data_IF_717467983991
#
_entry.id   IF_717467983991
#
_cell.length_a   1.000
_cell.length_b   1.000
_cell.length_c   1.000
_cell.angle_alpha   90.00
_cell.angle_beta   90.00
_cell.angle_gamma   90.00
#
_symmetry.space_group_name_H-M   'P 1'
#
loop_
_entity.id
_entity.type
_entity.pdbx_description
1 polymer ?
#
# COMPACT_ATOMS: atom_id res chain seq x y z
N UNK A 1 -21.73 -16.95 24.07
CA UNK A 1 -21.96 -17.62 22.89
C UNK A 1 -20.88 -16.07 22.13
N UNK A 2 -19.76 -17.07 21.39
CA UNK A 2 -19.04 -16.37 20.39
C UNK A 2 -19.17 -15.43 19.50
N UNK A 3 -19.33 -13.79 19.31
CA UNK A 3 -20.16 -13.27 18.38
C UNK A 3 -18.97 -13.65 16.68
N UNK A 4 -19.73 -14.34 15.82
CA UNK A 4 -19.59 -14.39 14.48
C UNK A 4 -18.80 -13.39 13.88
N UNK A 5 -18.02 -13.44 13.73
CA UNK A 5 -17.38 -12.45 12.98
C UNK A 5 -17.28 -12.16 11.68
N UNK A 6 -18.17 -11.23 11.10
CA UNK A 6 -17.96 -11.01 9.79
C UNK A 6 -17.27 -10.68 8.65
N UNK A 7 -16.47 -11.84 7.64
CA UNK A 7 -15.52 -11.51 7.19
C UNK A 7 -16.38 -10.25 6.11
N UNK A 8 -14.89 -9.47 5.60
CA UNK A 8 -15.13 -8.58 4.66
C UNK A 8 -15.24 -8.75 3.67
N UNK A 9 -16.57 -8.01 2.85
CA UNK A 9 -16.51 -8.63 1.45
C UNK A 9 -15.21 -8.76 0.24
N UNK A 10 -15.42 -9.61 -0.82
CA UNK A 10 -14.28 -9.65 -1.15
C UNK A 10 -13.58 -8.15 -2.24
N UNK A 11 -15.17 -7.41 -2.35
CA UNK A 11 -14.94 -6.13 -3.18
C UNK A 11 -14.00 -4.76 -2.21
N UNK A 12 -14.34 -5.42 -0.40
CA UNK A 12 -13.17 -4.45 0.05
C UNK A 12 -11.89 -5.01 0.41
N UNK A 13 -11.68 -6.67 0.20
CA UNK A 13 -10.51 -7.06 0.04
C UNK A 13 -9.97 -6.44 -1.10
N UNK A 14 -10.26 -6.85 -1.93
CA UNK A 14 -9.72 -5.72 -3.77
C UNK A 14 -9.23 -4.67 -3.66
N UNK A 15 -10.41 -3.80 -2.48
CA UNK A 15 -9.83 -2.22 -2.85
C UNK A 15 -8.39 -2.41 -1.66
N UNK A 16 -8.44 -3.04 -0.17
CA UNK A 16 -7.79 -2.79 0.85
C UNK A 16 -6.03 -3.38 -0.04
N UNK A 17 -5.83 -3.89 -0.70
CA UNK A 17 -5.27 -5.05 -1.53
C UNK A 17 -4.50 -3.60 -2.40
N UNK A 18 -5.62 -3.19 -3.04
CA UNK A 18 -4.90 -2.25 -3.83
C UNK A 18 -4.30 -0.86 -3.41
N UNK A 19 -4.93 -0.40 -2.23
CA UNK A 19 -4.56 0.64 -1.26
C UNK A 19 -3.22 0.07 -0.82
N UNK A 20 -3.16 -0.69 -0.44
CA UNK A 20 -1.65 -0.98 -0.01
C UNK A 20 -0.92 -1.22 -1.18
N UNK A 21 -0.78 -1.82 -2.12
CA UNK A 21 -0.37 -1.54 -3.37
C UNK A 21 0.06 -0.24 -3.96
N UNK A 22 -0.79 0.63 -3.92
CA UNK A 22 -0.41 1.71 -4.12
C UNK A 22 0.64 2.66 -3.36
N UNK A 23 0.48 2.29 -1.85
CA UNK A 23 1.30 3.35 -1.20
C UNK A 23 2.48 2.00 -0.95
N UNK A 24 2.93 1.15 -1.46
CA UNK A 24 4.42 0.36 -1.20
C UNK A 24 5.22 0.51 -2.17
N UNK A 25 4.25 1.32 -3.97
CA UNK A 25 4.80 1.56 -4.99
C UNK A 25 5.69 2.78 -4.64
N UNK A 26 4.59 3.98 -4.27
CA UNK A 26 5.03 5.42 -3.67
C UNK A 26 6.49 5.48 -2.83
N UNK A 27 5.82 4.54 -1.87
CA UNK A 27 7.22 4.42 -0.80
C UNK A 27 8.48 3.77 -1.34
N UNK A 28 8.50 2.74 -2.42
CA UNK A 28 9.84 2.44 -2.92
C UNK A 28 10.17 3.81 -3.99
N UNK A 29 9.67 4.32 -4.55
CA UNK A 29 9.47 5.36 -4.97
C UNK A 29 10.05 6.52 -4.83
N UNK A 30 10.47 6.95 -3.45
CA UNK A 30 10.75 7.38 -2.93
C UNK A 30 9.62 9.06 -2.81
N UNK A 31 8.62 8.48 -2.67
CA UNK A 31 7.53 9.62 -3.49
C UNK A 31 7.70 10.79 -3.91
N UNK A 32 8.32 10.71 -5.23
CA UNK A 32 8.28 10.96 -6.24
C UNK A 32 8.29 10.34 -7.61
N UNK A 33 7.45 11.11 -8.87
CA UNK A 33 6.97 10.23 -10.25
C UNK A 33 8.42 10.14 -10.65
N UNK A 34 8.87 9.12 -11.03
CA UNK A 34 9.96 7.89 -11.86
C UNK A 34 10.29 8.18 -13.18
N UNK A 35 9.19 9.27 -13.86
CA UNK A 35 9.51 10.21 -14.97
C UNK A 35 10.20 11.45 -15.29
N UNK A 36 9.30 12.20 -13.81
CA UNK A 36 10.07 14.03 -13.69
C UNK A 36 10.44 14.18 -12.19
N UNK A 37 10.34 13.23 -11.43
CA UNK A 37 11.22 13.85 -9.92
C UNK A 37 10.10 14.56 -9.33
N UNK A 38 8.88 14.97 -9.94
CA UNK A 38 7.87 15.52 -9.24
C UNK A 38 7.13 15.20 -8.15
N UNK A 39 6.26 15.45 -7.51
CA UNK A 39 5.74 14.92 -5.91
C UNK A 39 4.26 14.99 -5.78
N UNK A 40 4.01 15.63 -6.35
CA UNK A 40 2.68 15.96 -6.36
C UNK A 40 1.48 15.19 -7.31
N UNK A 41 0.21 15.46 -6.63
CA UNK A 41 -0.62 14.41 -7.06
C UNK A 41 -0.71 12.56 -7.21
N UNK A 42 1.06 12.48 -6.81
CA UNK A 42 1.02 10.78 -7.12
C UNK A 42 -0.12 10.12 -7.66
N UNK A 43 0.51 8.90 -8.43
CA UNK A 43 -0.59 7.80 -8.58
C UNK A 43 0.21 6.65 -9.26
N UNK A 44 -0.30 5.60 -8.22
CA UNK A 44 0.68 4.45 -8.94
C UNK A 44 -0.06 3.81 -9.97
N UNK A 45 0.85 3.27 -10.89
CA UNK A 45 0.60 2.91 -12.26
C UNK A 45 0.83 1.67 -12.48
N UNK A 46 0.43 0.55 -13.14
CA UNK A 46 0.64 -0.58 -13.43
C UNK A 46 1.85 -0.33 -14.87
N UNK A 47 2.74 -0.62 -14.98
CA UNK A 47 3.43 -0.61 -15.97
C UNK A 47 3.92 -1.48 -17.36
N UNK A 48 3.68 -3.00 -16.77
CA UNK A 48 4.30 -4.28 -17.78
C UNK A 48 2.96 -5.12 -18.00
N UNK A 49 2.21 -5.60 -16.45
CA UNK A 49 1.31 -6.21 -16.93
C UNK A 49 -0.45 -5.62 -16.66
N UNK A 50 -0.70 -4.66 -17.58
CA UNK A 50 -1.97 -4.09 -17.15
C UNK A 50 -3.50 -4.53 -17.34
N UNK A 51 -4.01 -5.73 -17.71
CA UNK A 51 -4.84 -5.81 -18.26
C UNK A 51 -5.75 -5.90 -16.64
N UNK A 52 -6.73 -5.57 -16.83
CA UNK A 52 -7.64 -5.24 -15.46
C UNK A 52 -8.14 -6.33 -14.13
N UNK A 53 -7.93 -7.83 -15.42
CA UNK A 53 -9.05 -8.86 -14.55
C UNK A 53 -8.55 -9.93 -14.72
N UNK A 54 -7.29 -10.84 -13.67
CA UNK A 54 -7.25 -12.00 -13.53
C UNK A 54 -6.18 -12.14 -12.46
N UNK A 55 -5.02 -11.82 -12.47
CA UNK A 55 -4.02 -12.21 -11.77
C UNK A 55 -3.08 -11.59 -11.11
N UNK A 56 -2.18 -12.08 -9.84
CA UNK A 56 -1.81 -11.80 -8.68
C UNK A 56 -0.79 -11.02 -8.83
N UNK A 57 -0.26 -10.86 -9.85
CA UNK A 57 0.80 -9.79 -10.86
C UNK A 57 0.45 -8.21 -10.29
N UNK A 58 -0.84 -8.33 -10.33
CA UNK A 58 -1.56 -6.28 -10.05
C UNK A 58 -0.97 -6.50 -8.94
N UNK A 59 -0.85 -6.60 -8.09
CA UNK A 59 -0.69 -6.49 -6.52
C UNK A 59 1.08 -6.69 -6.08
N UNK A 60 1.62 -7.01 -6.99
CA UNK A 60 3.06 -6.68 -7.18
C UNK A 60 3.68 -5.42 -7.17
N UNK A 61 4.71 -5.15 -6.00
CA UNK A 61 4.82 -3.65 -6.34
C UNK A 61 5.88 -3.75 -7.51
N UNK A 62 7.06 -4.47 -7.80
CA UNK A 62 7.13 -4.44 -9.20
C UNK A 62 6.67 -3.59 -10.47
N UNK A 63 5.32 -4.21 -10.39
CA UNK A 63 4.51 -3.92 -11.64
C UNK A 63 3.99 -2.85 -11.81
N UNK A 64 4.42 -2.16 -10.43
CA UNK A 64 4.00 -0.53 -10.14
C UNK A 64 5.07 0.66 -10.59
N UNK A 65 4.64 1.70 -10.58
CA UNK A 65 5.48 3.17 -10.88
C UNK A 65 4.74 3.99 -9.97
N UNK A 66 4.93 5.04 -9.46
CA UNK A 66 4.71 6.26 -9.42
C UNK A 66 4.75 7.36 -9.70
N UNK A 67 3.73 8.05 -10.35
CA UNK A 67 3.73 8.63 -11.01
C UNK A 67 2.75 10.20 -10.73
N UNK A 68 2.89 11.22 -11.13
CA UNK A 68 2.26 12.84 -11.27
C UNK A 68 1.32 12.41 -12.14
N UNK A 69 0.16 12.99 -11.74
CA UNK A 69 -1.22 13.36 -12.36
C UNK A 69 -0.90 13.37 -14.18
N UNK A 70 -0.01 14.38 -14.35
CA UNK A 70 0.63 14.93 -15.38
C UNK A 70 1.23 13.38 -16.33
N UNK A 71 2.12 12.92 -16.08
CA UNK A 71 3.01 11.93 -16.65
C UNK A 71 2.00 10.82 -16.90
N UNK A 72 1.39 10.34 -15.55
CA UNK A 72 0.47 9.45 -15.63
C UNK A 72 -0.60 9.71 -16.62
N UNK A 73 -1.49 10.50 -17.13
CA UNK A 73 -2.41 10.43 -17.74
C UNK A 73 -1.63 11.03 -19.29
N UNK A 74 -0.99 11.99 -19.47
CA UNK A 74 -0.64 12.47 -20.98
C UNK A 74 0.47 11.39 -21.61
N UNK A 75 1.76 11.35 -20.90
CA UNK A 75 2.95 10.24 -20.98
C UNK A 75 2.43 9.19 -21.66
N UNK A 76 1.94 7.81 -20.38
CA UNK A 76 1.57 6.86 -20.00
C UNK A 76 0.21 6.26 -20.35
N UNK A 77 -1.20 6.73 -20.36
CA UNK A 77 -2.59 6.62 -21.15
C UNK A 77 -2.81 7.18 -22.66
N UNK A 78 -2.31 8.76 -22.37
CA UNK A 78 -2.79 9.50 -23.90
C UNK A 78 -1.87 9.18 -25.08
N UNK A 79 -0.56 8.89 -24.63
CA UNK A 79 0.58 8.81 -25.30
C UNK A 79 1.77 7.88 -24.86
N UNK A 80 1.24 6.47 -24.90
CA UNK A 80 2.12 5.49 -24.44
C UNK A 80 3.13 5.16 -25.67
N UNK A 81 3.75 5.56 -25.43
CA UNK A 81 5.17 5.27 -26.13
C UNK A 81 5.98 4.40 -26.08
N UNK A 82 7.14 3.25 -26.89
CA UNK A 82 7.84 2.48 -26.35
C UNK A 82 9.01 2.93 -25.02
N UNK A 83 9.57 3.86 -25.47
CA UNK A 83 10.51 5.31 -25.31
C UNK A 83 10.02 5.35 -23.60
N UNK A 84 8.84 5.46 -23.34
CA UNK A 84 8.24 6.06 -22.32
C UNK A 84 8.27 4.71 -21.37
N UNK A 85 7.50 3.57 -21.79
CA UNK A 85 7.53 2.29 -21.00
C UNK A 85 8.75 1.59 -20.31
N UNK A 86 10.02 1.82 -21.62
CA UNK A 86 11.16 1.57 -21.44
C UNK A 86 11.86 2.59 -20.03
N UNK A 87 11.60 3.88 -20.23
CA UNK A 87 12.22 4.54 -19.26
C UNK A 87 11.25 4.48 -17.84
N UNK A 88 9.95 3.77 -17.65
CA UNK A 88 9.51 3.88 -16.47
C UNK A 88 9.78 2.50 -15.72
N UNK A 89 10.61 1.43 -17.04
CA UNK A 89 10.95 0.02 -16.60
C UNK A 89 12.33 0.60 -16.08
N UNK A 90 13.22 0.98 -16.55
CA UNK A 90 14.88 1.96 -16.32
C UNK A 90 14.49 2.34 -14.90
N UNK A 91 13.74 3.52 -14.28
CA UNK A 91 13.53 4.05 -13.22
C UNK A 91 13.57 3.04 -12.32
N UNK A 92 12.35 2.16 -12.78
CA UNK A 92 11.64 0.80 -11.54
C UNK A 92 12.88 -0.18 -10.75
N UNK A 93 13.34 -0.28 -11.86
CA UNK A 93 14.87 -1.33 -11.56
C UNK A 93 15.75 -0.19 -10.68
N UNK A 94 15.93 0.86 -11.22
CA UNK A 94 17.20 1.56 -10.43
C UNK A 94 16.25 2.00 -8.85
N UNK A 95 15.32 1.84 -8.46
CA UNK A 95 14.60 1.98 -7.40
C UNK A 95 14.11 0.89 -6.20
N UNK A 96 14.57 -0.56 -7.07
CA UNK A 96 14.05 -1.55 -6.72
C UNK A 96 15.39 -2.93 -6.99
N UNK A 97 16.29 -2.61 -5.61
CA UNK A 97 17.18 -3.42 -5.75
C UNK A 97 17.00 -4.71 -6.07
N UNK A 98 16.27 -5.35 -5.52
CA UNK A 98 15.39 -6.96 -5.74
C UNK A 98 14.62 -6.87 -6.89
N UNK A 99 14.68 -6.12 -7.69
CA UNK A 99 13.48 -6.26 -8.64
C UNK A 99 13.77 -7.78 -9.76
N UNK A 100 12.28 -8.57 -9.32
CA UNK A 100 12.66 -9.54 -10.59
C UNK A 100 11.51 -9.88 -11.68
N UNK A 101 11.88 -9.40 -12.92
CA UNK A 101 10.64 -9.68 -13.89
C UNK A 101 10.38 -10.72 -13.95
N UNK A 102 11.10 -11.77 -14.23
CA UNK A 102 10.67 -13.30 -14.25
C UNK A 102 9.50 -13.17 -12.87
N UNK A 103 9.57 -12.87 -11.59
CA UNK A 103 8.42 -13.09 -10.77
C UNK A 103 7.09 -12.24 -10.78
N UNK A 104 7.27 -10.89 -11.77
CA UNK A 104 6.14 -10.33 -11.90
C UNK A 104 5.11 -10.73 -13.22
N UNK A 105 6.09 -12.07 -13.94
CA UNK A 105 5.48 -12.66 -14.87
C UNK A 105 5.31 -13.97 -14.79
N UNK A 106 5.93 -14.45 -13.30
CA UNK A 106 5.09 -15.83 -13.06
C UNK A 106 3.72 -15.59 -12.33
N UNK A 107 3.84 -14.33 -11.31
CA UNK A 107 2.37 -14.00 -11.03
C UNK A 107 1.04 -13.43 -12.04
N UNK A 108 1.83 -13.37 -13.14
CA UNK A 108 1.08 -13.01 -14.37
C UNK A 108 0.15 -14.46 -14.77
N UNK A 109 0.33 -15.30 -14.34
CA UNK A 109 -0.24 -17.13 -14.56
C UNK A 109 -1.11 -17.50 -13.02
N UNK A 110 -1.17 -16.70 -12.14
CA UNK A 110 -1.52 -17.08 -10.95
C UNK A 110 -3.01 -15.97 -11.03
N UNK A 111 -3.97 -16.59 -11.10
CA UNK A 111 -5.38 -16.44 -11.11
C UNK A 111 -5.69 -15.37 -9.61
N UNK A 112 -7.04 -14.67 -9.54
CA UNK A 112 -6.94 -14.34 -8.34
C UNK A 112 -8.68 -14.98 -8.13
N UNK A 113 -8.37 -15.71 -7.66
CA UNK A 113 -9.66 -16.60 -6.86
C UNK A 113 -9.89 -15.98 -5.49
N UNK A 114 -11.20 -16.36 -5.21
CA UNK A 114 -11.49 -15.73 -3.90
C UNK A 114 -10.22 -16.16 -2.69
N UNK A 115 -10.06 -17.55 -2.38
CA UNK A 115 -9.07 -18.23 -1.74
C UNK A 115 -7.82 -17.21 -1.89
N UNK A 116 -7.07 -17.14 -3.00
CA UNK A 116 -5.96 -15.86 -3.07
C UNK A 116 -6.50 -14.90 -2.86
N UNK A 117 -7.12 -14.00 -3.26
CA UNK A 117 -7.47 -12.90 -2.41
C UNK A 117 -7.34 -12.99 -0.99
N UNK A 118 -8.08 -13.81 -0.43
CA UNK A 118 -7.80 -13.66 1.07
C UNK A 118 -6.73 -14.14 1.77
N UNK A 119 -6.00 -15.16 0.92
CA UNK A 119 -4.26 -15.24 1.87
C UNK A 119 -3.57 -14.14 1.70
N UNK A 120 -3.91 -13.56 0.16
CA UNK A 120 -2.98 -12.07 0.29
C UNK A 120 -3.20 -11.18 0.77
N UNK A 121 -4.54 -10.87 1.89
CA UNK A 121 -5.22 -9.87 2.59
C UNK A 121 -5.02 -10.05 4.04
N UNK A 122 -4.62 -11.70 4.28
CA UNK A 122 -4.06 -12.10 5.65
C UNK A 122 -2.82 -12.04 5.84
N UNK A 123 -2.12 -11.88 4.60
CA UNK A 123 -0.71 -12.29 4.55
C UNK A 123 -0.15 -10.52 4.62
N UNK A 124 -1.18 -9.45 3.68
CA UNK A 124 -0.71 -8.35 3.90
C UNK A 124 -0.94 -7.97 5.85
N UNK A 125 -2.44 -8.36 6.32
CA UNK A 125 -2.77 -7.88 7.46
C UNK A 125 -1.47 -8.43 8.90
N UNK A 126 -0.83 -9.66 8.36
CA UNK A 126 -0.20 -10.18 9.38
C UNK A 126 1.30 -9.50 9.49
N UNK A 127 1.61 -9.20 8.62
CA UNK A 127 3.28 -7.87 8.43
C UNK A 127 3.01 -7.11 9.44
N UNK A 128 3.73 -7.26 10.08
CA UNK A 128 4.54 -5.81 10.74
C UNK A 128 4.84 -4.68 10.29
N UNK A 129 4.04 -3.94 10.01
CA UNK A 129 4.39 -2.20 9.13
C UNK A 129 5.45 -1.67 10.36
N UNK A 130 6.35 -1.99 9.13
CA UNK A 130 7.55 -1.29 10.03
C UNK A 130 7.59 0.28 9.58
N UNK A 131 6.83 1.04 10.52
CA UNK A 131 6.40 2.58 10.17
C UNK A 131 7.83 2.78 10.54
N UNK A 132 8.67 3.12 9.66
CA UNK A 132 10.24 3.45 9.50
C UNK A 132 10.04 5.12 10.32
N UNK A 133 11.27 5.51 10.85
CA UNK A 133 11.69 6.39 11.88
C UNK A 133 10.71 8.27 11.12
N UNK A 134 9.93 8.34 10.32
CA UNK A 134 9.85 9.81 9.95
C UNK A 134 7.90 9.58 9.59
N UNK A 135 7.81 10.22 10.21
CA UNK A 135 5.94 10.66 9.39
C UNK A 135 5.08 10.26 10.18
N UNK A 136 5.18 9.26 11.29
CA UNK A 136 3.77 9.31 12.21
C UNK A 136 3.69 10.22 13.61
N UNK A 137 2.70 10.93 13.88
CA UNK A 137 3.07 11.78 15.23
C UNK A 137 1.97 10.82 16.22
N UNK A 138 2.23 10.83 17.29
CA UNK A 138 1.35 9.81 18.70
C UNK A 138 1.37 11.56 19.33
N UNK A 139 0.21 11.37 19.64
CA UNK A 139 -0.69 12.93 20.40
C UNK A 139 -1.32 12.11 21.37
N UNK A 140 -1.39 12.17 22.12
CA UNK A 140 -1.79 11.88 23.76
C UNK A 140 -2.80 13.16 24.14
N UNK A 141 -4.14 12.72 24.36
CA UNK A 141 -5.47 13.50 24.84
C UNK A 141 -6.13 12.56 25.29
N UNK A 142 -5.30 14.00 27.23
CA UNK A 142 -6.65 12.45 28.18
C UNK A 142 -6.02 11.65 28.27
N UNK A 143 -6.92 10.55 28.26
CA UNK A 143 -6.29 9.02 28.62
C UNK A 143 -5.90 8.17 27.72
N UNK A 144 -6.00 8.99 25.98
CA UNK A 144 -6.49 8.47 24.64
C UNK A 144 -4.72 8.85 23.78
N UNK A 145 -4.28 7.91 23.47
CA UNK A 145 -3.07 7.63 22.17
C UNK A 145 -3.63 8.02 20.75
N UNK A 146 -3.74 8.68 20.39
CA UNK A 146 -3.97 8.93 18.66
C UNK A 146 -2.92 9.20 17.73
N UNK A 147 -2.62 7.82 16.54
CA UNK A 147 -1.74 7.87 15.91
C UNK A 147 -2.10 8.45 14.74
N UNK A 148 -1.28 9.17 14.07
CA UNK A 148 -1.49 9.87 13.08
C UNK A 148 -0.43 9.51 12.38
N UNK A 149 -0.76 8.30 11.44
CA UNK A 149 0.24 7.44 10.32
C UNK A 149 -0.29 8.30 9.18
N UNK A 150 0.43 9.23 7.92
CA UNK A 150 0.34 9.50 7.00
C UNK A 150 0.14 8.05 6.10
N UNK A 151 -0.63 8.06 5.06
CA UNK A 151 -1.18 7.05 4.11
C UNK A 151 -0.95 5.54 5.07
N UNK A 152 -1.65 5.18 6.31
CA UNK A 152 -1.48 3.82 6.42
C UNK A 152 -2.96 3.30 5.79
N UNK A 153 -3.67 2.33 5.95
CA UNK A 153 -4.97 1.90 5.51
C UNK A 153 -6.05 1.76 6.64
N UNK A 154 -6.83 1.84 7.11
CA UNK A 154 -7.42 1.24 8.74
C UNK A 154 -7.67 -0.42 8.55
N UNK A 155 -7.42 -0.71 7.37
CA UNK A 155 -7.46 -2.67 7.40
C UNK A 155 -6.60 -2.91 7.44
N UNK A 156 -5.74 -2.42 7.24
CA UNK A 156 -4.11 -2.73 7.50
C UNK A 156 -4.11 -2.42 8.66
N UNK A 157 -4.07 -1.37 9.45
CA UNK A 157 -3.62 -0.80 11.04
C UNK A 157 -4.45 -1.45 12.07
N UNK A 158 -5.81 -1.57 12.01
CA UNK A 158 -6.78 -1.83 12.95
C UNK A 158 -7.00 -3.41 13.72
N UNK A 159 -6.75 -3.89 14.76
CA UNK A 159 -6.49 -5.10 14.76
C UNK A 159 -5.05 -5.52 14.91
N UNK A 160 -4.15 -4.90 14.55
CA UNK A 160 -2.85 -5.03 14.25
C UNK A 160 -2.00 -4.52 15.98
N UNK A 161 -1.09 -4.83 16.10
CA UNK A 161 0.00 -4.29 17.45
C UNK A 161 1.41 -3.63 16.42
N UNK A 162 1.61 -2.67 17.09
CA UNK A 162 2.73 -2.09 16.80
C UNK A 162 3.07 -1.48 18.39
N UNK A 163 4.73 -1.27 17.81
CA UNK A 163 6.01 -0.75 19.33
C UNK A 163 5.57 0.87 19.04
N UNK A 164 5.29 1.32 20.15
CA UNK A 164 5.04 2.57 20.23
C UNK A 164 6.48 2.95 21.23
N UNK A 165 7.48 3.71 20.46
CA UNK A 165 8.46 4.62 21.69
C UNK A 165 7.69 5.47 23.03
N UNK A 166 8.14 5.21 24.27
CA UNK A 166 7.50 5.42 25.48
C UNK A 166 6.11 4.84 26.03
N UNK A 167 5.58 4.14 25.10
CA UNK A 167 4.53 3.24 25.51
C UNK A 167 4.44 2.36 25.31
N UNK A 168 5.36 1.31 24.86
CA UNK A 168 5.17 0.09 24.75
C UNK A 168 4.34 -0.48 23.58
N UNK A 169 4.02 -2.05 23.66
CA UNK A 169 3.19 -2.45 22.68
C UNK A 169 1.55 -2.19 22.50
N UNK A 170 1.21 -1.68 21.38
CA UNK A 170 -0.12 -0.98 21.36
C UNK A 170 -0.99 -1.69 20.40
N UNK A 171 -1.99 -2.31 20.69
CA UNK A 171 -3.12 -2.12 19.49
C UNK A 171 -3.73 -1.03 18.72
N UNK A 172 -3.91 -1.16 17.73
CA UNK A 172 -4.60 0.11 16.75
C UNK A 172 -5.92 -0.45 16.78
N UNK A 173 -6.75 0.52 17.27
CA UNK A 173 -8.25 -0.29 18.08
C UNK A 173 -9.21 0.40 16.58
N UNK A 174 -8.90 1.61 16.54
CA UNK A 174 -10.24 2.51 15.42
C UNK A 174 -9.04 3.48 14.51
N UNK A 175 -10.07 3.48 13.61
CA UNK A 175 -9.37 4.81 12.19
C UNK A 175 -10.77 5.82 12.03
N UNK A 176 -10.51 6.84 12.70
CA UNK A 176 -10.99 7.58 11.80
C UNK A 176 -11.04 8.44 10.66
N UNK A 177 -11.28 8.89 9.36
CA UNK A 177 -11.10 9.51 8.23
C UNK A 177 -10.32 10.96 8.57
N UNK A 178 -9.67 11.97 8.10
CA UNK A 178 -9.29 13.17 8.23
C UNK A 178 -8.76 13.76 6.80
N UNK A 179 -8.33 14.81 6.64
CA UNK A 179 -8.24 15.66 5.18
C UNK A 179 -7.56 14.86 4.74
N UNK A 180 -5.95 14.34 5.71
CA UNK A 180 -4.97 13.36 4.33
C UNK A 180 -4.90 12.95 5.02
N UNK A 181 -5.95 12.00 5.50
CA UNK A 181 -5.69 10.19 5.74
C UNK A 181 -6.36 9.84 6.71
N UNK A 182 -5.72 9.08 7.74
CA UNK A 182 -6.25 8.39 8.93
C UNK A 182 -5.64 8.80 10.45
N UNK A 183 -6.44 8.81 11.53
CA UNK A 183 -5.94 9.01 12.61
C UNK A 183 -6.83 7.88 13.20
N UNK A 184 -5.92 7.03 14.16
CA UNK A 184 -5.98 5.91 14.86
C UNK A 184 -5.82 6.54 16.09
N UNK A 185 -6.74 5.32 16.96
CA UNK A 185 -7.20 5.23 18.73
C UNK A 185 -5.84 4.21 18.78
N UNK A 186 -5.39 4.34 19.49
CA UNK A 186 -4.52 2.76 20.17
C UNK A 186 -4.75 2.96 21.33
N UNK A 187 -4.46 1.59 21.87
CA UNK A 187 -4.67 0.98 23.13
C UNK A 187 -3.32 0.55 23.61
N UNK A 188 -2.98 0.77 24.70
CA UNK A 188 -1.79 0.29 25.14
C UNK A 188 -2.18 -1.45 25.67
N UNK A 189 -1.30 -2.50 25.40
CA UNK A 189 -1.35 -3.29 25.88
C UNK A 189 -0.53 -3.55 27.06
N UNK A 190 -1.30 -3.86 28.32
CA UNK A 190 -0.34 -4.22 29.67
C UNK A 190 0.74 -5.08 29.10
N UNK A 191 1.91 -4.85 29.79
CA UNK A 191 2.96 -6.08 29.85
C UNK A 191 2.52 -6.48 31.47
#
# INVERSE_FOLDING_TARGET
>A
MSKKIKLPSISKVKKALHDDWALRVKQRDGWKCLLCGGDELLTAHHWYFTSQRGHTARYCVDNGASLCFTCHIREVHENPGWATVDAVRRAVIANSPDFDEKNIRNLSFVDLTTTVLRSMWDAMRSRPVEIGATGWQVKETGKKLFLSVFRLHPLAAVGNTMNVPGKGVCEVLVAAKIDDGYRYTLGQLEQ
#
